data_IF_659420067317
#
_entry.id   IF_659420067317
#
_cell.length_a   1.000
_cell.length_b   1.000
_cell.length_c   1.000
_cell.angle_alpha   90.00
_cell.angle_beta   90.00
_cell.angle_gamma   90.00
#
_symmetry.space_group_name_H-M   'P 1'
#
loop_
_entity.id
_entity.type
_entity.pdbx_description
1 polymer ?
#
# COMPACT_ATOMS: atom_id res chain seq x y z
N UNK A 1 -34.88 -2.89 6.82
CA UNK A 1 -34.52 -3.49 7.22
C UNK A 1 -33.14 -3.49 8.06
N UNK A 2 -33.68 -3.71 9.31
CA UNK A 2 -32.49 -2.78 10.05
C UNK A 2 -31.49 -4.26 11.05
N UNK A 3 -30.94 -4.59 10.85
CA UNK A 3 -29.52 -5.17 11.21
C UNK A 3 -27.82 -3.93 11.28
N UNK A 4 -27.92 -3.57 12.21
CA UNK A 4 -27.09 -3.63 12.60
C UNK A 4 -26.85 -2.21 14.38
N UNK A 5 -27.61 -3.36 15.20
CA UNK A 5 -27.47 -2.59 16.62
C UNK A 5 -26.57 -4.29 17.06
N UNK A 6 -26.40 -5.34 16.66
CA UNK A 6 -26.35 -6.40 17.50
C UNK A 6 -24.86 -6.05 18.26
N UNK A 7 -25.02 -6.65 19.70
CA UNK A 7 -23.97 -7.15 20.60
C UNK A 7 -23.47 -5.88 21.58
N UNK A 8 -24.46 -4.21 21.70
CA UNK A 8 -24.34 -3.54 22.89
C UNK A 8 -24.54 -3.81 24.39
N UNK A 9 -24.62 -5.26 24.48
CA UNK A 9 -25.29 -5.91 25.61
C UNK A 9 -24.46 -5.78 26.71
N UNK A 10 -24.51 -5.28 27.84
CA UNK A 10 -23.90 -4.77 28.97
C UNK A 10 -23.01 -6.34 29.89
N UNK A 11 -23.93 -7.45 28.93
CA UNK A 11 -23.42 -8.53 29.16
C UNK A 11 -22.33 -9.74 28.84
N UNK A 12 -21.60 -9.92 29.71
CA UNK A 12 -20.40 -10.64 28.62
C UNK A 12 -20.66 -12.00 28.38
N UNK A 13 -20.90 -12.76 27.66
CA UNK A 13 -21.09 -14.23 26.77
C UNK A 13 -20.71 -15.20 26.98
N UNK A 14 -18.68 -15.01 27.98
CA UNK A 14 -18.32 -15.92 28.09
C UNK A 14 -18.68 -16.62 29.56
N UNK A 15 -18.87 -15.27 30.58
CA UNK A 15 -19.14 -15.88 31.95
C UNK A 15 -20.34 -15.52 32.45
N UNK A 16 -21.20 -14.72 31.74
CA UNK A 16 -22.68 -14.04 31.79
C UNK A 16 -22.94 -13.16 33.08
N UNK A 17 -21.48 -12.38 33.48
CA UNK A 17 -21.52 -11.06 34.41
C UNK A 17 -21.96 -9.78 33.36
N UNK A 18 -23.03 -8.97 34.02
CA UNK A 18 -23.49 -7.86 33.96
C UNK A 18 -22.77 -6.82 34.80
N UNK A 19 -22.76 -6.04 33.74
CA UNK A 19 -21.52 -4.54 33.80
C UNK A 19 -22.82 -3.07 33.81
N UNK A 20 -22.10 -2.26 34.10
CA UNK A 20 -23.16 -0.81 34.02
C UNK A 20 -23.39 -0.56 32.87
N UNK A 21 -22.19 -0.86 31.83
CA UNK A 21 -21.87 -0.53 30.15
C UNK A 21 -21.60 -1.35 29.60
N UNK A 22 -21.29 -1.13 27.94
CA UNK A 22 -20.75 -2.24 26.94
C UNK A 22 -19.27 -2.07 27.68
N UNK A 23 -18.86 -1.18 27.49
CA UNK A 23 -17.60 -0.53 27.50
C UNK A 23 -16.64 -1.53 28.52
N UNK A 24 -17.52 -1.10 29.84
CA UNK A 24 -16.94 -1.78 31.27
C UNK A 24 -17.45 -3.63 30.90
N UNK A 25 -18.06 -4.28 30.13
CA UNK A 25 -18.27 -5.37 29.53
C UNK A 25 -16.79 -5.59 28.88
N UNK A 26 -16.41 -4.82 27.94
CA UNK A 26 -15.21 -5.37 26.82
C UNK A 26 -14.17 -5.15 27.58
N UNK A 27 -13.62 -4.49 28.97
CA UNK A 27 -12.66 -4.40 29.84
C UNK A 27 -12.73 -5.60 30.49
N UNK A 28 -13.55 -6.19 30.83
CA UNK A 28 -13.60 -7.29 31.53
C UNK A 28 -13.43 -8.35 30.63
N UNK A 29 -14.10 -8.66 29.79
CA UNK A 29 -13.77 -9.35 28.24
C UNK A 29 -12.19 -9.58 27.98
N UNK A 30 -11.44 -8.73 27.93
CA UNK A 30 -10.43 -8.41 27.36
C UNK A 30 -8.94 -8.86 28.66
N UNK A 31 -9.92 -8.64 29.87
CA UNK A 31 -9.09 -9.17 30.73
C UNK A 31 -8.92 -10.50 31.39
N UNK A 32 -10.51 -10.87 31.50
CA UNK A 32 -10.99 -12.31 31.91
C UNK A 32 -10.89 -13.31 30.63
N UNK A 33 -11.11 -12.57 29.30
CA UNK A 33 -11.32 -13.68 28.72
C UNK A 33 -9.91 -13.36 27.28
N UNK A 34 -9.51 -13.54 27.27
CA UNK A 34 -8.40 -12.97 26.37
C UNK A 34 -8.39 -13.81 25.06
N UNK A 35 -8.56 -14.84 25.62
CA UNK A 35 -8.37 -16.04 24.49
C UNK A 35 -9.66 -15.92 23.37
N UNK A 36 -11.47 -16.06 24.02
CA UNK A 36 -12.22 -15.46 23.25
C UNK A 36 -12.65 -13.91 23.21
N UNK A 37 -11.94 -13.07 23.50
CA UNK A 37 -11.45 -11.78 23.23
C UNK A 37 -11.17 -11.69 21.61
N UNK A 38 -9.97 -11.95 21.96
CA UNK A 38 -9.28 -12.13 20.59
C UNK A 38 -9.61 -13.08 19.28
N UNK A 39 -10.42 -14.20 19.52
CA UNK A 39 -10.90 -15.36 18.68
C UNK A 39 -12.36 -14.31 17.77
N UNK A 40 -12.89 -13.70 18.95
CA UNK A 40 -14.14 -12.58 18.38
C UNK A 40 -13.53 -11.58 17.46
N UNK A 41 -12.49 -11.05 17.83
CA UNK A 41 -12.13 -10.01 17.32
C UNK A 41 -11.45 -9.95 16.29
N UNK A 42 -10.68 -11.38 15.92
CA UNK A 42 -10.05 -12.24 15.08
C UNK A 42 -11.09 -12.10 13.71
N UNK A 43 -12.14 -12.88 14.30
CA UNK A 43 -13.37 -12.97 13.37
C UNK A 43 -14.34 -12.15 12.95
N UNK A 44 -14.08 -10.93 13.71
CA UNK A 44 -14.63 -10.04 13.28
C UNK A 44 -14.05 -8.71 12.36
N UNK A 45 -12.99 -9.32 12.16
CA UNK A 45 -11.94 -8.70 11.71
C UNK A 45 -12.00 -9.09 9.86
N UNK A 46 -11.84 -10.24 10.09
CA UNK A 46 -12.62 -11.56 8.86
C UNK A 46 -14.20 -10.79 8.19
N UNK A 47 -15.11 -10.57 9.08
CA UNK A 47 -16.28 -10.27 8.64
C UNK A 47 -16.55 -8.74 8.35
N UNK A 48 -15.47 -8.10 8.83
CA UNK A 48 -15.36 -6.49 8.25
C UNK A 48 -14.45 -6.95 7.34
N UNK A 49 -15.57 -7.19 6.12
CA UNK A 49 -15.32 -7.39 4.45
C UNK A 49 -13.82 -6.36 4.38
N UNK A 50 -13.12 -7.15 3.98
CA UNK A 50 -11.56 -6.57 3.83
C UNK A 50 -12.19 -5.18 2.28
N UNK A 51 -11.70 -4.25 2.15
CA UNK A 51 -12.10 -2.96 1.84
C UNK A 51 -11.65 -3.69 0.31
N UNK A 52 -12.82 -3.81 -0.22
CA UNK A 52 -12.97 -4.98 -1.21
C UNK A 52 -11.44 -4.45 -2.24
N UNK A 53 -10.15 -4.68 -2.62
CA UNK A 53 -9.35 -4.43 -3.31
C UNK A 53 -9.91 -3.90 -4.75
N UNK A 54 -10.41 -2.85 -5.27
CA UNK A 54 -10.93 -2.39 -6.38
C UNK A 54 -10.35 -3.52 -7.76
N UNK A 55 -10.94 -4.35 -8.14
CA UNK A 55 -10.50 -5.32 -9.50
C UNK A 55 -9.99 -4.22 -10.65
N UNK A 56 -9.17 -4.35 -10.62
CA UNK A 56 -8.58 -3.50 -11.80
C UNK A 56 -9.37 -3.39 -13.49
N UNK A 57 -10.11 -4.20 -13.95
CA UNK A 57 -11.71 -4.26 -15.07
C UNK A 57 -12.42 -3.54 -14.10
N UNK A 58 -12.91 -3.92 -13.46
CA UNK A 58 -14.08 -3.22 -12.61
C UNK A 58 -13.74 -1.23 -12.56
N UNK A 59 -12.39 -0.85 -12.30
CA UNK A 59 -11.92 0.43 -12.13
C UNK A 59 -11.64 0.89 -13.79
N UNK A 60 -11.69 -0.39 -14.66
CA UNK A 60 -11.32 0.25 -16.15
C UNK A 60 -12.73 0.77 -16.52
N UNK A 61 -13.65 -0.70 -16.25
CA UNK A 61 -15.19 0.22 -16.45
C UNK A 61 -15.76 1.00 -15.99
N UNK A 62 -15.39 1.28 -14.91
CA UNK A 62 -16.07 2.69 -14.16
C UNK A 62 -15.71 4.02 -14.87
N UNK A 63 -14.28 4.04 -15.30
CA UNK A 63 -13.43 4.86 -15.65
C UNK A 63 -13.86 5.34 -17.14
N UNK A 64 -14.09 4.38 -17.68
CA UNK A 64 -14.81 4.20 -19.21
C UNK A 64 -16.05 4.77 -19.37
N UNK A 65 -16.95 4.03 -18.56
CA UNK A 65 -18.19 5.36 -18.38
C UNK A 65 -18.85 6.50 -18.22
N UNK A 66 -17.46 6.58 -16.99
CA UNK A 66 -17.64 8.27 -16.65
C UNK A 66 -16.98 9.00 -18.27
N UNK A 67 -15.93 8.62 -18.78
CA UNK A 67 -15.52 9.02 -19.72
C UNK A 67 -16.39 9.22 -21.23
N UNK A 68 -16.83 8.21 -21.46
CA UNK A 68 -18.00 8.33 -22.37
C UNK A 68 -19.50 9.38 -21.90
N UNK A 69 -19.73 9.41 -20.10
CA UNK A 69 -20.82 10.09 -20.02
C UNK A 69 -20.28 11.29 -19.00
N UNK A 70 -19.41 12.01 -19.98
CA UNK A 70 -18.65 13.21 -18.92
C UNK A 70 -19.51 14.32 -17.96
N UNK A 71 -21.02 14.74 -18.43
CA UNK A 71 -21.75 15.46 -17.57
C UNK A 71 -22.65 15.09 -17.36
N UNK A 72 -22.72 13.22 -16.80
CA UNK A 72 -23.86 12.85 -16.19
C UNK A 72 -24.07 13.38 -14.46
N UNK A 73 -25.04 13.84 -14.49
CA UNK A 73 -25.80 14.28 -13.07
C UNK A 73 -25.49 13.28 -11.61
N UNK A 74 -25.66 12.01 -12.23
CA UNK A 74 -26.05 10.98 -11.11
C UNK A 74 -25.23 9.81 -11.27
N UNK A 75 -23.71 10.16 -11.37
CA UNK A 75 -22.95 8.89 -12.39
C UNK A 75 -22.58 7.77 -11.30
N UNK A 76 -22.79 8.30 -10.02
CA UNK A 76 -22.47 7.12 -9.02
C UNK A 76 -23.97 6.29 -9.22
N UNK A 77 -24.84 6.46 -9.33
CA UNK A 77 -26.25 5.65 -9.51
C UNK A 77 -26.15 5.07 -10.69
N UNK A 78 -25.32 5.40 -11.69
CA UNK A 78 -25.65 4.80 -13.27
C UNK A 78 -24.59 4.02 -13.12
N UNK A 79 -23.58 4.06 -12.58
CA UNK A 79 -22.38 3.33 -12.34
C UNK A 79 -23.09 1.69 -12.17
N UNK A 80 -23.61 2.15 -10.63
CA UNK A 80 -24.22 1.44 -9.98
C UNK A 80 -25.41 0.75 -10.63
N UNK A 81 -26.51 1.27 -11.30
CA UNK A 81 -27.77 0.57 -12.17
C UNK A 81 -26.91 -0.36 -13.50
N UNK A 82 -25.53 0.52 -14.37
CA UNK A 82 -25.27 -0.38 -15.62
C UNK A 82 -24.12 -0.88 -15.54
N UNK A 83 -22.94 -0.78 -14.26
CA UNK A 83 -21.70 -1.08 -14.60
C UNK A 83 -21.25 -1.73 -13.54
N UNK A 84 -21.79 -1.70 -12.51
CA UNK A 84 -20.93 -2.90 -11.14
C UNK A 84 -22.21 -2.58 -10.45
N UNK A 85 -23.12 -3.41 -10.18
CA UNK A 85 -24.82 -3.65 -9.59
C UNK A 85 -24.55 -3.99 -8.41
N UNK A 86 -23.24 -5.09 -7.95
CA UNK A 86 -23.05 -5.45 -6.98
C UNK A 86 -21.83 -5.11 -5.82
N UNK A 87 -21.46 -3.66 -6.50
CA UNK A 87 -20.39 -2.63 -6.22
C UNK A 87 -21.83 -1.52 -5.00
N UNK A 88 -21.22 -1.32 -3.62
CA UNK A 88 -22.03 -0.21 -2.99
C UNK A 88 -21.99 1.34 -3.58
N UNK A 89 -22.67 2.44 -3.63
CA UNK A 89 -22.70 3.49 -3.64
C UNK A 89 -21.38 4.45 -2.88
N UNK A 90 -21.31 3.76 -1.81
CA UNK A 90 -19.90 4.21 -0.52
C UNK A 90 -18.97 3.85 -1.55
N UNK A 91 -19.23 2.45 -2.17
CA UNK A 91 -17.45 1.83 -2.39
C UNK A 91 -17.17 2.64 -3.94
N UNK A 92 -18.28 2.99 -4.60
CA UNK A 92 -17.81 3.62 -5.69
C UNK A 92 -17.61 5.19 -5.88
N UNK A 93 -18.01 5.46 -4.72
CA UNK A 93 -17.59 7.54 -4.57
C UNK A 93 -16.15 6.81 -3.95
N UNK A 94 -15.84 5.90 -3.20
CA UNK A 94 -14.23 5.72 -2.25
C UNK A 94 -13.28 5.50 -3.67
N UNK A 95 -13.87 4.47 -4.61
CA UNK A 95 -12.74 4.48 -5.87
C UNK A 95 -12.64 5.52 -6.58
N UNK A 96 -13.89 6.60 -7.07
CA UNK A 96 -13.32 8.01 -7.31
C UNK A 96 -12.58 8.85 -6.93
N UNK A 97 -12.48 8.79 -5.94
CA UNK A 97 -11.16 9.42 -4.96
C UNK A 97 -9.76 9.23 -5.46
N UNK A 98 -9.91 7.49 -5.26
CA UNK A 98 -8.31 7.00 -6.16
C UNK A 98 -7.78 8.21 -7.34
N UNK A 99 -6.42 8.08 -7.28
CA UNK A 99 -5.70 8.82 -8.28
C UNK A 99 -5.82 7.98 -9.36
N UNK A 100 -5.91 6.55 -8.87
CA UNK A 100 -5.46 4.99 -10.28
C UNK A 100 -7.07 5.16 -11.22
N UNK A 101 -7.83 5.33 -10.47
CA UNK A 101 -9.18 5.72 -11.06
C UNK A 101 -9.10 7.37 -12.21
N UNK A 102 -8.55 7.96 -11.11
CA UNK A 102 -8.86 9.46 -12.36
C UNK A 102 -7.29 9.20 -13.78
N UNK A 103 -6.32 8.76 -13.44
CA UNK A 103 -5.58 8.22 -14.38
C UNK A 103 -6.64 7.50 -15.32
N UNK A 104 -6.99 6.58 -15.12
CA UNK A 104 -7.65 5.43 -16.54
C UNK A 104 -8.80 6.42 -16.86
N UNK A 105 -9.71 7.49 -16.30
CA UNK A 105 -10.43 8.20 -16.96
C UNK A 105 -9.83 9.24 -17.78
N UNK A 106 -9.11 9.97 -17.69
CA UNK A 106 -7.83 10.77 -18.22
C UNK A 106 -7.85 9.95 -19.57
N UNK A 107 -7.08 8.69 -19.15
CA UNK A 107 -6.65 7.70 -20.42
C UNK A 107 -8.06 7.41 -21.64
N UNK A 108 -9.00 7.12 -20.86
CA UNK A 108 -10.55 6.30 -21.55
C UNK A 108 -11.02 7.93 -22.31
N UNK A 109 -10.75 8.85 -21.79
CA UNK A 109 -11.50 10.87 -22.30
C UNK A 109 -10.70 10.84 -23.58
N UNK A 110 -9.32 10.11 -23.68
CA UNK A 110 -8.59 10.70 -24.94
C UNK A 110 -9.22 9.90 -26.05
N UNK A 111 -9.79 10.20 -27.27
CA UNK A 111 -9.88 9.39 -28.58
C UNK A 111 -8.67 8.17 -28.77
N UNK A 112 -8.57 7.15 -28.25
CA UNK A 112 -7.71 6.32 -29.18
C UNK A 112 -7.72 6.37 -30.77
N UNK A 113 -6.88 6.94 -31.24
CA UNK A 113 -6.32 7.09 -32.63
C UNK A 113 -5.86 5.23 -32.40
N UNK A 114 -6.10 4.42 -33.12
CA UNK A 114 -5.51 3.46 -33.51
C UNK A 114 -4.41 3.43 -33.96
N UNK A 115 -3.31 2.77 -32.72
CA UNK A 115 -1.90 2.58 -33.53
C UNK A 115 -2.11 2.09 -35.07
N UNK A 116 -1.32 3.07 -35.56
CA UNK A 116 -1.02 3.03 -37.48
C UNK A 116 0.38 1.91 -37.56
N UNK A 117 0.00 0.79 -37.81
CA UNK A 117 1.23 0.25 -37.83
C UNK A 117 1.45 0.26 -39.65
N UNK A 118 2.83 0.35 -40.03
CA UNK A 118 3.53 0.77 -41.02
C UNK A 118 4.13 2.29 -41.35
N UNK A 119 5.44 2.38 -41.39
CA UNK A 119 6.50 2.35 -41.79
C UNK A 119 8.39 1.87 -40.74
N UNK A 120 8.50 0.66 -41.34
CA UNK A 120 10.05 0.37 -40.76
C UNK A 120 11.03 0.86 -42.07
N UNK A 121 12.04 1.69 -42.60
CA UNK A 121 12.81 2.25 -43.23
C UNK A 121 13.33 3.65 -42.88
N UNK A 122 13.90 3.85 -42.95
CA UNK A 122 15.06 5.23 -42.73
C UNK A 122 16.60 5.16 -42.01
N UNK A 123 17.00 4.48 -42.26
CA UNK A 123 18.87 4.84 -41.72
C UNK A 123 18.96 6.24 -42.48
N UNK A 124 19.81 7.37 -41.91
CA UNK A 124 20.83 7.85 -41.98
C UNK A 124 21.37 8.90 -41.05
N UNK A 125 22.03 8.68 -40.05
CA UNK A 125 22.83 9.76 -39.59
C UNK A 125 24.31 9.65 -40.71
N UNK A 126 24.31 11.39 -40.70
CA UNK A 126 26.10 11.06 -39.85
C UNK A 126 25.97 12.43 -38.82
N UNK A 127 26.71 13.05 -38.43
CA UNK A 127 27.81 13.42 -37.57
C UNK A 127 27.84 14.58 -37.78
N UNK A 128 28.47 15.76 -36.91
CA UNK A 128 29.34 16.07 -36.18
C UNK A 128 29.52 16.74 -34.76
N UNK A 129 30.80 16.55 -33.87
CA UNK A 129 31.43 17.43 -33.34
C UNK A 129 30.64 18.48 -31.80
N UNK A 130 31.49 18.52 -30.83
CA UNK A 130 32.23 17.77 -29.97
C UNK A 130 32.60 18.55 -28.70
N UNK A 131 33.40 17.88 -28.06
CA UNK A 131 34.45 18.26 -26.94
C UNK A 131 34.13 18.74 -25.62
N UNK A 132 34.05 17.76 -24.41
CA UNK A 132 34.98 17.64 -23.45
C UNK A 132 35.02 18.56 -22.41
N UNK A 133 35.24 18.38 -21.07
CA UNK A 133 35.32 17.17 -20.34
C UNK A 133 35.16 17.41 -19.01
N UNK A 134 34.96 16.23 -18.18
CA UNK A 134 35.34 16.28 -16.57
C UNK A 134 35.72 17.08 -15.71
N UNK A 135 35.34 17.01 -14.15
CA UNK A 135 36.30 16.16 -13.46
C UNK A 135 35.22 16.88 -11.77
N UNK A 136 34.68 15.95 -11.06
CA UNK A 136 34.79 16.30 -9.41
C UNK A 136 36.20 16.19 -9.09
N UNK A 137 36.41 16.71 -8.06
CA UNK A 137 35.82 16.29 -6.89
C UNK A 137 36.11 17.17 -5.05
N UNK A 138 35.21 16.49 -4.21
CA UNK A 138 35.64 16.84 -2.73
C UNK A 138 35.45 17.69 -1.85
N UNK A 139 34.98 17.60 -0.70
CA UNK A 139 34.55 18.01 0.71
C UNK A 139 35.97 18.33 1.01
N UNK A 140 36.53 18.54 2.42
CA UNK A 140 35.60 18.91 4.06
C UNK A 140 35.40 20.59 4.80
N UNK A 141 34.85 20.15 5.60
CA UNK A 141 34.60 20.51 6.95
C UNK A 141 35.26 22.01 7.25
N UNK A 142 34.16 22.98 8.18
CA UNK A 142 34.58 23.40 9.80
C UNK A 142 33.53 24.45 10.07
N UNK A 143 33.23 23.85 11.23
CA UNK A 143 32.24 25.36 12.31
C UNK A 143 33.63 26.06 12.99
N UNK A 144 33.57 27.39 14.12
CA UNK A 144 32.72 27.34 15.34
C UNK A 144 31.55 28.69 15.39
N UNK A 145 30.67 29.06 15.56
CA UNK A 145 30.78 29.18 17.91
C UNK A 145 30.44 30.24 17.77
N UNK A 146 29.36 30.86 18.09
CA UNK A 146 29.12 31.85 19.24
C UNK A 146 28.05 32.80 19.63
N UNK A 147 27.29 32.58 20.64
CA UNK A 147 25.98 33.97 20.95
C UNK A 147 24.63 33.54 21.64
N UNK A 148 24.92 33.07 22.64
CA UNK A 148 23.51 33.48 23.78
C UNK A 148 23.43 34.60 23.80
N UNK A 149 22.67 35.34 24.58
CA UNK A 149 21.37 34.65 25.45
C UNK A 149 19.72 35.17 25.40
N UNK A 150 19.13 34.89 26.13
CA UNK A 150 17.85 35.71 27.35
C UNK A 150 16.32 34.75 26.87
N UNK A 151 15.80 34.79 27.79
CA UNK A 151 14.81 34.52 28.69
C UNK A 151 13.40 33.70 28.23
N UNK A 152 13.12 33.12 29.17
CA UNK A 152 11.42 32.82 30.22
C UNK A 152 10.70 31.39 29.16
N UNK A 153 10.71 30.90 29.81
CA UNK A 153 9.22 29.84 30.59
C UNK A 153 9.41 28.64 30.60
N UNK A 154 8.87 28.08 31.48
CA UNK A 154 9.21 26.18 31.86
C UNK A 154 8.55 25.63 30.35
N UNK A 155 9.45 25.25 29.76
CA UNK A 155 9.14 24.33 28.59
C UNK A 155 8.84 22.52 29.55
N UNK A 156 7.98 22.42 29.26
CA UNK A 156 7.05 21.18 30.00
C UNK A 156 8.84 19.80 29.18
N UNK A 157 9.10 18.95 29.46
CA UNK A 157 10.23 18.05 30.17
C UNK A 157 9.49 17.20 28.18
N UNK A 158 10.50 17.33 27.40
CA UNK A 158 10.69 16.79 25.76
C UNK A 158 10.47 15.65 25.97
N UNK A 159 8.97 14.92 25.17
CA UNK A 159 8.84 13.59 24.97
C UNK A 159 10.70 12.74 24.91
N UNK A 160 10.75 12.16 25.90
CA UNK A 160 12.00 11.22 25.76
C UNK A 160 12.85 10.64 24.07
N UNK A 161 12.90 11.55 23.29
CA UNK A 161 13.43 11.05 22.22
C UNK A 161 14.47 9.77 22.54
N UNK A 162 13.94 8.58 22.51
CA UNK A 162 14.77 7.32 22.70
C UNK A 162 16.22 7.36 21.56
N UNK A 163 17.33 7.40 22.48
CA UNK A 163 18.76 7.68 22.33
C UNK A 163 18.81 6.37 20.73
N UNK A 164 19.44 7.09 19.59
CA UNK A 164 19.48 6.06 18.76
C UNK A 164 19.79 4.59 19.59
N UNK A 165 20.96 4.14 19.94
CA UNK A 165 21.38 3.18 21.05
C UNK A 165 20.22 2.45 21.75
N UNK A 166 19.57 3.38 22.03
CA UNK A 166 18.63 2.80 22.54
C UNK A 166 17.32 2.37 21.65
N UNK A 167 17.03 2.63 20.28
CA UNK A 167 16.17 2.04 19.20
C UNK A 167 17.23 0.84 18.89
N UNK A 168 18.56 0.88 18.41
CA UNK A 168 19.15 0.08 18.19
C UNK A 168 18.94 -1.45 19.13
N UNK A 169 18.99 -0.98 20.30
CA UNK A 169 19.20 -2.36 21.53
C UNK A 169 17.97 -3.03 21.65
N UNK A 170 16.81 -1.94 21.24
CA UNK A 170 15.41 -2.23 21.39
C UNK A 170 15.12 -3.07 19.98
N UNK A 171 15.69 -2.77 18.93
CA UNK A 171 15.32 -3.80 17.84
C UNK A 171 16.10 -5.22 18.00
N UNK A 172 17.66 -5.15 18.29
CA UNK A 172 18.24 -6.72 18.33
C UNK A 172 17.66 -7.09 19.59
N UNK A 173 16.92 -6.84 20.31
CA UNK A 173 16.38 -7.30 21.66
C UNK A 173 14.78 -8.25 21.14
N UNK A 174 14.10 -7.40 20.60
CA UNK A 174 13.19 -8.35 19.46
C UNK A 174 13.63 -9.24 18.99
N UNK A 175 14.16 -8.58 17.53
CA UNK A 175 14.70 -9.86 16.84
C UNK A 175 15.48 -11.28 17.46
N UNK A 176 16.01 -10.87 18.63
CA UNK A 176 16.62 -12.54 19.46
C UNK A 176 15.77 -13.03 20.04
N UNK A 177 14.45 -12.19 20.84
CA UNK A 177 13.07 -13.00 21.06
C UNK A 177 12.36 -13.58 20.09
N UNK A 178 12.16 -13.17 18.92
CA UNK A 178 11.48 -13.76 17.54
C UNK A 178 12.66 -15.00 16.73
N UNK A 179 13.42 -15.29 17.64
CA UNK A 179 14.19 -16.36 16.92
C UNK A 179 14.73 -15.44 15.01
N UNK A 180 15.03 -14.28 14.96
CA UNK A 180 15.55 -13.58 14.13
C UNK A 180 16.87 -13.21 13.75
N UNK A 181 17.76 -13.91 13.09
CA UNK A 181 18.81 -13.41 12.90
C UNK A 181 19.39 -11.98 12.29
N UNK A 182 19.29 -10.93 12.90
CA UNK A 182 19.62 -9.45 12.20
C UNK A 182 21.09 -9.83 11.42
N UNK A 183 21.32 -9.61 9.88
CA UNK A 183 22.12 -9.66 9.46
C UNK A 183 23.07 -8.35 9.76
N UNK A 184 24.50 -8.88 10.22
CA UNK A 184 25.39 -7.87 10.64
C UNK A 184 26.38 -7.43 9.77
N UNK A 185 26.34 -7.44 8.52
CA UNK A 185 26.94 -7.39 6.98
C UNK A 185 25.85 -7.67 6.34
N UNK A 186 26.08 -6.84 4.81
CA UNK A 186 25.59 -6.59 3.97
C UNK A 186 25.74 -8.17 3.14
N UNK A 187 27.01 -8.81 3.21
CA UNK A 187 27.04 -10.19 2.60
C UNK A 187 26.23 -11.38 2.81
N UNK A 188 25.35 -11.18 4.22
CA UNK A 188 24.55 -12.03 4.89
C UNK A 188 23.08 -11.54 4.77
N UNK A 189 22.99 -10.18 4.22
CA UNK A 189 21.49 -10.19 3.61
C UNK A 189 21.61 -10.77 2.67
N UNK A 190 22.66 -10.24 1.03
CA UNK A 190 22.50 -10.97 0.24
C UNK A 190 22.39 -12.84 0.02
N UNK A 191 22.88 -13.36 0.89
CA UNK A 191 22.72 -14.76 1.33
C UNK A 191 21.66 -15.20 2.06
N UNK A 192 20.93 -14.34 3.08
CA UNK A 192 19.26 -14.78 3.07
C UNK A 192 18.49 -14.11 1.88
N UNK A 193 18.32 -13.25 1.00
CA UNK A 193 17.82 -12.86 -0.06
C UNK A 193 17.99 -14.14 -1.16
N UNK A 194 19.26 -14.99 -1.31
CA UNK A 194 19.28 -16.08 -2.18
C UNK A 194 18.97 -17.36 -1.86
N UNK A 195 18.28 -17.36 -0.44
CA UNK A 195 17.92 -18.10 -0.31
C UNK A 195 16.73 -18.20 -0.27
N UNK A 196 15.78 -17.09 -0.50
CA UNK A 196 14.46 -16.90 -0.66
C UNK A 196 14.03 -16.81 -1.93
N UNK A 197 14.88 -16.38 -3.09
CA UNK A 197 14.54 -16.47 -4.39
C UNK A 197 16.08 -16.44 -4.79
N UNK A 198 16.16 -17.97 -5.03
CA UNK A 198 17.27 -18.75 -5.74
C UNK A 198 17.47 -18.21 -7.23
N UNK A 199 18.93 -18.17 -7.77
CA UNK A 199 18.97 -17.59 -9.48
C UNK A 199 18.23 -17.88 -10.35
N UNK A 200 17.93 -19.65 -9.98
CA UNK A 200 16.88 -20.31 -10.44
C UNK A 200 15.53 -20.29 -10.75
N UNK A 201 15.08 -19.35 -9.64
CA UNK A 201 13.49 -18.60 -9.89
C UNK A 201 13.58 -17.69 -10.97
N UNK A 202 14.99 -16.98 -11.45
CA UNK A 202 14.81 -15.99 -12.72
C UNK A 202 14.81 -16.85 -13.92
N UNK A 203 14.64 -17.86 -14.10
CA UNK A 203 15.38 -18.48 -15.82
C UNK A 203 14.45 -17.96 -16.60
N UNK A 204 14.72 -16.82 -17.31
CA UNK A 204 14.61 -15.93 -18.02
C UNK A 204 14.02 -16.85 -19.42
N UNK A 205 12.64 -17.02 -19.20
CA UNK A 205 12.69 -17.84 -21.05
C UNK A 205 12.44 -16.80 -21.54
N UNK A 206 13.01 -16.85 -22.67
CA UNK A 206 13.14 -15.88 -23.54
C UNK A 206 11.52 -16.40 -24.18
N UNK A 207 11.13 -14.86 -25.04
CA UNK A 207 9.85 -15.19 -25.60
C UNK A 207 10.15 -16.23 -27.16
N UNK A 208 8.80 -17.46 -26.83
CA UNK A 208 9.04 -18.43 -27.76
C UNK A 208 8.79 -17.29 -29.36
N UNK A 209 10.08 -17.98 -30.18
CA UNK A 209 10.06 -17.93 -31.66
C UNK A 209 8.89 -19.30 -31.92
N UNK A 210 7.41 -18.66 -31.68
CA UNK A 210 6.78 -19.26 -32.84
C UNK A 210 7.25 -19.54 -33.94
N UNK A 211 7.85 -20.63 -34.18
CA UNK A 211 7.84 -20.67 -35.94
C UNK A 211 6.67 -22.12 -36.12
N UNK A 212 6.38 -22.01 -37.30
CA UNK A 212 5.10 -22.82 -38.28
C UNK A 212 5.80 -24.12 -37.73
N UNK A 213 4.60 -25.14 -37.12
CA UNK A 213 4.61 -26.59 -37.07
C UNK A 213 4.53 -26.71 -38.56
N UNK A 214 5.64 -27.22 -39.57
CA UNK A 214 4.82 -27.76 -40.89
C UNK A 214 4.57 -29.34 -40.22
N UNK A 215 3.63 -29.52 -40.66
CA UNK A 215 2.97 -30.86 -40.34
C UNK A 215 3.99 -31.78 -41.53
N UNK A 216 4.22 -32.79 -41.69
CA UNK A 216 4.50 -34.30 -42.26
C UNK A 216 4.49 -35.32 -41.57
#
# INVERSE_FOLDING_TARGET
MAESRGNRSPTCPTCSRTFANFQGRRVHEQSQHPSSFHAGEVESLKTERRKARWDPEELAMMAENKAKHPRAKYINQEIKQHVLPHRTIEGIKGARRTESYKVQVRAAAVPSSPPSVLDPRGLTSPITSGSSQETLPSEPNSLPSLGLPAAGSPQPPPPHIRSEEEVHACVQRTSYTLGLSVPTCIGEVEHQVDLWCPPSAYVYRPPGRGGPSDAG
#
